data_IF_153901992425
#
_entry.id   IF_153901992425
#
_cell.length_a   1.000
_cell.length_b   1.000
_cell.length_c   1.000
_cell.angle_alpha   90.00
_cell.angle_beta   90.00
_cell.angle_gamma   90.00
#
_symmetry.space_group_name_H-M   'P 1'
#
loop_
_entity.id
_entity.type
_entity.pdbx_description
1 polymer ?
#
# COMPACT_ATOMS: atom_id res chain seq x y z
N UNK A 1 19.11 -5.82 -38.92
CA UNK A 1 18.29 -6.93 -38.52
C UNK A 1 18.71 -7.62 -37.61
N UNK A 2 18.58 -7.73 -35.99
CA UNK A 2 19.29 -8.51 -35.47
C UNK A 2 17.73 -9.37 -35.33
N UNK A 3 18.10 -11.18 -35.47
CA UNK A 3 18.06 -12.07 -34.88
C UNK A 3 17.30 -12.27 -33.91
N UNK A 4 15.99 -11.79 -33.56
CA UNK A 4 15.40 -12.14 -32.15
C UNK A 4 15.65 -13.50 -31.94
N UNK A 5 15.92 -14.05 -31.17
CA UNK A 5 16.03 -15.26 -30.81
C UNK A 5 14.60 -15.44 -29.76
N UNK A 6 13.47 -15.89 -30.00
CA UNK A 6 12.43 -16.25 -28.51
C UNK A 6 12.68 -16.49 -27.45
N UNK A 7 12.66 -15.26 -26.64
CA UNK A 7 12.84 -15.62 -25.46
C UNK A 7 11.72 -16.68 -24.64
N UNK A 8 12.17 -17.67 -24.08
CA UNK A 8 10.71 -18.97 -23.34
C UNK A 8 10.93 -18.21 -22.10
N UNK A 9 9.37 -18.40 -21.70
CA UNK A 9 9.33 -17.77 -20.52
C UNK A 9 8.67 -18.98 -19.89
N UNK A 10 9.26 -18.63 -18.41
CA UNK A 10 8.83 -19.86 -17.26
C UNK A 10 7.93 -18.88 -16.50
N UNK A 11 6.91 -19.24 -15.90
CA UNK A 11 6.29 -18.62 -14.38
C UNK A 11 6.11 -19.69 -13.37
N UNK A 12 6.46 -18.90 -12.45
CA UNK A 12 6.14 -19.72 -11.03
C UNK A 12 5.53 -18.42 -10.53
N UNK A 13 4.62 -19.25 -9.81
CA UNK A 13 3.78 -18.87 -8.50
C UNK A 13 3.94 -19.57 -7.16
N UNK A 14 4.77 -18.93 -6.16
CA UNK A 14 5.05 -19.73 -4.84
C UNK A 14 6.49 -20.81 -5.12
N UNK A 15 7.09 -20.31 -6.07
CA UNK A 15 8.04 -20.71 -6.68
C UNK A 15 7.97 -22.42 -7.35
N UNK A 16 6.58 -22.60 -7.79
CA UNK A 16 6.01 -23.51 -8.17
C UNK A 16 6.41 -23.55 -9.64
N UNK A 17 6.76 -24.09 -10.59
CA UNK A 17 6.76 -23.70 -12.14
C UNK A 17 5.22 -24.10 -12.73
N UNK A 18 5.01 -23.24 -13.72
CA UNK A 18 3.98 -23.37 -14.39
C UNK A 18 3.85 -23.47 -15.45
N UNK A 19 2.60 -24.46 -16.45
CA UNK A 19 2.51 -24.95 -17.57
C UNK A 19 2.19 -23.71 -18.37
N UNK A 20 1.00 -23.03 -17.52
CA UNK A 20 0.35 -22.10 -18.00
C UNK A 20 0.52 -20.56 -17.25
N UNK A 21 0.45 -19.37 -18.13
CA UNK A 21 0.88 -18.30 -17.89
C UNK A 21 -0.33 -17.45 -16.96
N UNK A 22 -1.22 -18.53 -16.30
CA UNK A 22 -2.56 -18.00 -15.10
C UNK A 22 -2.57 -19.21 -14.28
N UNK A 23 -3.12 -18.82 -12.87
CA UNK A 23 -3.59 -19.76 -12.04
C UNK A 23 -4.24 -19.02 -11.36
N UNK A 24 -5.59 -20.06 -11.23
CA UNK A 24 -6.48 -19.22 -10.32
C UNK A 24 -6.92 -19.72 -8.89
N UNK A 25 -7.36 -18.21 -7.81
CA UNK A 25 -6.82 -18.57 -6.93
C UNK A 25 -8.68 -18.12 -6.01
N UNK A 26 -8.73 -18.71 -5.66
CA UNK A 26 -9.80 -18.48 -4.19
C UNK A 26 -9.62 -18.33 -3.06
N UNK A 27 -10.85 -17.91 -2.09
CA UNK A 27 -10.76 -17.79 -0.80
C UNK A 27 -9.73 -19.20 0.20
N UNK A 28 -9.57 -20.02 -0.55
CA UNK A 28 -9.04 -21.94 -0.32
C UNK A 28 -7.32 -21.07 0.12
N UNK A 29 -7.03 -20.63 -0.67
CA UNK A 29 -5.62 -19.94 -0.29
C UNK A 29 -5.48 -18.51 0.10
N UNK A 30 -4.80 -19.22 1.24
CA UNK A 30 -4.82 -17.86 2.31
C UNK A 30 -3.39 -17.46 2.38
N UNK A 31 -2.54 -17.83 1.38
CA UNK A 31 -0.92 -17.34 1.57
C UNK A 31 -0.73 -15.65 1.11
N UNK A 32 0.19 -15.35 0.88
CA UNK A 32 0.81 -14.12 0.54
C UNK A 32 1.26 -14.91 -0.75
N UNK A 33 1.18 -13.96 -1.91
CA UNK A 33 1.60 -14.80 -3.77
C UNK A 33 2.55 -14.28 -3.81
N UNK A 34 3.45 -14.94 -4.31
CA UNK A 34 4.46 -14.57 -4.60
C UNK A 34 4.73 -14.91 -6.51
N UNK A 35 4.89 -14.22 -7.35
CA UNK A 35 5.09 -14.37 -8.75
C UNK A 35 6.07 -13.84 -9.35
N UNK A 36 6.95 -14.82 -10.03
CA UNK A 36 8.15 -14.52 -10.21
C UNK A 36 7.80 -15.11 -12.06
N UNK A 37 8.64 -14.60 -13.17
CA UNK A 37 8.91 -14.64 -14.48
C UNK A 37 10.25 -14.69 -14.78
N UNK A 38 10.41 -15.87 -15.42
CA UNK A 38 11.92 -16.29 -15.79
C UNK A 38 12.16 -16.34 -17.04
N UNK A 39 13.20 -15.68 -17.95
CA UNK A 39 13.60 -15.87 -19.50
C UNK A 39 14.47 -16.83 -19.66
N UNK A 40 14.22 -17.79 -20.91
CA UNK A 40 15.50 -18.48 -21.57
C UNK A 40 17.05 -17.83 -21.36
N UNK A 41 16.55 -16.60 -21.00
CA UNK A 41 18.24 -16.24 -21.32
C UNK A 41 18.91 -15.76 -19.88
N UNK A 42 18.24 -15.94 -18.48
CA UNK A 42 18.00 -15.78 -17.23
C UNK A 42 17.60 -14.26 -16.67
N UNK A 43 16.61 -13.86 -17.69
CA UNK A 43 16.36 -12.34 -17.02
C UNK A 43 14.95 -12.73 -16.49
N UNK A 44 15.08 -12.27 -15.20
CA UNK A 44 13.93 -12.28 -14.50
C UNK A 44 12.89 -11.10 -13.56
N UNK A 45 11.74 -11.38 -13.65
CA UNK A 45 10.48 -10.31 -12.99
C UNK A 45 9.78 -10.63 -12.09
N UNK A 46 9.89 -9.83 -10.97
CA UNK A 46 9.27 -10.59 -9.94
C UNK A 46 8.33 -9.44 -9.81
N UNK A 47 7.02 -9.58 -9.18
CA UNK A 47 5.77 -9.37 -8.58
C UNK A 47 5.90 -8.61 -7.54
N UNK A 48 5.51 -7.72 -7.32
CA UNK A 48 5.56 -7.01 -5.26
C UNK A 48 4.27 -8.79 -5.16
N UNK A 49 4.45 -8.89 -3.54
CA UNK A 49 4.04 -9.90 -2.81
C UNK A 49 2.17 -9.14 -2.82
N UNK A 50 1.45 -10.51 -3.58
CA UNK A 50 -0.14 -10.26 -3.57
C UNK A 50 -0.59 -10.84 -2.18
N UNK A 51 -1.36 -9.91 -1.50
CA UNK A 51 -2.25 -10.47 0.11
C UNK A 51 -4.19 -10.54 -0.61
N UNK A 52 -4.63 -11.43 -0.38
CA UNK A 52 -6.05 -11.54 -1.01
C UNK A 52 -6.48 -10.80 -0.31
N UNK A 53 -7.90 -10.12 -0.31
CA UNK A 53 -8.96 -9.36 0.44
C UNK A 53 -9.30 -10.35 0.92
N UNK A 54 -9.77 -11.80 0.70
CA UNK A 54 -10.06 -13.01 1.91
C UNK A 54 -9.51 -13.18 2.49
N UNK A 55 -7.99 -12.57 2.92
CA UNK A 55 -7.23 -12.79 3.94
C UNK A 55 -7.31 -11.69 4.83
N UNK A 56 -8.06 -10.80 4.44
CA UNK A 56 -8.06 -9.85 5.71
C UNK A 56 -8.65 -10.20 6.85
N UNK A 57 -7.84 -9.64 8.22
CA UNK A 57 -8.41 -9.63 9.28
C UNK A 57 -9.94 -9.32 9.48
N UNK A 58 -10.94 -10.01 10.25
CA UNK A 58 -12.03 -9.17 10.31
C UNK A 58 -12.02 -8.57 11.01
N UNK A 59 -12.38 -7.01 11.09
CA UNK A 59 -12.75 -5.95 11.73
C UNK A 59 -13.73 -6.63 13.49
N UNK A 60 -12.88 -6.02 14.48
CA UNK A 60 -13.05 -6.51 15.38
C UNK A 60 -14.51 -6.02 16.17
N UNK A 61 -15.24 -6.94 16.24
CA UNK A 61 -16.95 -6.70 17.19
C UNK A 61 -16.79 -5.81 18.10
N UNK A 62 -17.05 -4.52 18.16
CA UNK A 62 -17.16 -3.93 19.44
C UNK A 62 -18.42 -3.68 20.29
N UNK A 63 -19.09 -4.42 21.18
CA UNK A 63 -20.38 -4.66 21.36
C UNK A 63 -21.04 -2.90 21.54
N UNK A 64 -20.61 -1.88 22.04
CA UNK A 64 -21.02 -0.57 22.24
C UNK A 64 -20.40 0.17 21.19
N UNK A 65 -19.91 0.35 19.98
CA UNK A 65 -19.59 1.60 19.60
C UNK A 65 -20.95 2.11 18.86
N UNK A 66 -22.27 1.74 18.81
CA UNK A 66 -23.03 2.16 18.20
C UNK A 66 -24.47 2.14 19.25
N UNK A 67 -24.44 3.81 19.71
CA UNK A 67 -25.32 4.43 20.88
C UNK A 67 -26.19 4.48 19.44
N UNK A 68 -26.98 3.82 18.84
CA UNK A 68 -28.50 3.91 18.40
C UNK A 68 -27.99 4.44 16.97
N UNK A 69 -27.02 4.45 16.44
CA UNK A 69 -26.48 5.22 14.97
C UNK A 69 -26.10 6.30 14.52
N UNK A 70 -25.57 6.94 15.88
CA UNK A 70 -25.43 8.00 15.47
C UNK A 70 -23.53 8.82 15.92
N UNK A 71 -22.81 8.03 16.78
CA UNK A 71 -21.13 8.97 16.96
C UNK A 71 -20.34 7.82 17.22
N UNK A 72 -19.64 7.64 16.28
CA UNK A 72 -18.16 7.48 16.22
C UNK A 72 -17.20 8.50 15.35
N UNK A 73 -16.01 8.66 15.83
CA UNK A 73 -15.06 9.30 15.10
C UNK A 73 -13.62 8.77 14.12
N UNK A 74 -13.67 9.38 13.22
CA UNK A 74 -12.52 8.94 12.44
C UNK A 74 -11.34 10.06 12.82
N UNK A 75 -10.22 9.66 13.17
CA UNK A 75 -9.14 10.29 13.54
C UNK A 75 -8.20 10.29 12.10
N UNK A 76 -7.66 12.00 11.79
CA UNK A 76 -6.90 12.06 10.90
C UNK A 76 -5.07 12.26 11.56
N UNK A 77 -4.91 11.57 10.94
CA UNK A 77 -3.35 11.40 11.36
C UNK A 77 -2.81 11.79 9.95
N UNK A 78 -2.73 13.39 9.93
CA UNK A 78 -1.68 14.21 9.07
C UNK A 78 -0.20 14.05 9.08
N UNK A 79 -0.09 13.48 8.18
CA UNK A 79 2.00 13.66 7.91
C UNK A 79 2.31 12.11 9.54
N UNK A 80 1.49 11.54 9.59
CA UNK A 80 2.13 10.47 10.48
C UNK A 80 2.86 9.52 9.87
N UNK A 81 3.58 8.47 10.41
CA UNK A 81 4.51 7.58 9.83
C UNK A 81 3.49 6.31 9.92
N UNK A 82 3.24 5.33 9.33
CA UNK A 82 2.76 4.16 9.57
C UNK A 82 2.81 3.25 10.47
N UNK A 83 4.16 3.32 11.18
CA UNK A 83 4.43 2.45 12.07
C UNK A 83 3.91 2.93 13.46
N UNK A 84 4.07 5.17 13.50
CA UNK A 84 3.60 5.72 14.63
C UNK A 84 1.77 5.26 14.84
N UNK A 85 1.48 5.11 13.55
CA UNK A 85 -0.07 5.07 14.01
C UNK A 85 -0.22 3.74 14.11
N UNK A 86 0.11 2.78 13.99
CA UNK A 86 0.10 1.54 14.19
C UNK A 86 0.56 1.05 15.42
N UNK A 87 1.14 2.14 16.32
CA UNK A 87 1.14 2.18 17.63
C UNK A 87 0.43 2.84 18.22
N UNK A 88 -0.56 3.58 17.71
CA UNK A 88 -1.36 4.11 18.13
C UNK A 88 -3.35 3.21 18.31
N UNK A 89 -3.16 2.51 17.35
CA UNK A 89 -3.90 1.80 16.98
C UNK A 89 -5.57 1.05 17.97
N UNK A 90 -4.32 0.16 19.63
CA UNK A 90 -5.10 -0.17 20.34
C UNK A 90 -5.72 1.09 21.02
N UNK A 91 -5.08 2.60 20.98
CA UNK A 91 -5.69 3.71 22.01
C UNK A 91 -7.05 4.18 21.01
N UNK A 92 -6.68 4.49 19.85
CA UNK A 92 -7.78 4.84 18.98
C UNK A 92 -9.06 3.59 19.74
N UNK A 93 -8.85 2.53 19.44
CA UNK A 93 -9.81 1.46 19.71
C UNK A 93 -10.50 1.91 20.90
N UNK A 94 -9.80 2.06 21.88
CA UNK A 94 -10.40 1.79 23.01
C UNK A 94 -10.58 3.37 23.90
N UNK A 95 -10.52 4.17 22.83
CA UNK A 95 -10.99 5.87 22.94
C UNK A 95 -12.45 5.76 21.96
N UNK A 96 -12.41 4.66 21.19
CA UNK A 96 -14.04 4.54 20.55
C UNK A 96 -13.89 5.19 19.27
N UNK A 97 -12.99 5.16 18.54
CA UNK A 97 -12.80 5.90 17.38
C UNK A 97 -13.26 4.98 16.43
N UNK A 98 -13.76 4.62 15.45
CA UNK A 98 -14.32 3.65 14.29
C UNK A 98 -13.11 3.31 13.46
N UNK A 99 -12.46 4.72 13.28
CA UNK A 99 -10.92 4.55 12.30
C UNK A 99 -10.73 5.53 12.15
N UNK A 100 -9.41 5.49 11.27
CA UNK A 100 -8.10 6.17 11.54
C UNK A 100 -8.27 6.59 9.92
N UNK A 101 -7.73 7.84 9.35
CA UNK A 101 -7.55 8.27 8.13
C UNK A 101 -6.22 8.49 7.63
N UNK A 102 -5.52 7.75 7.12
CA UNK A 102 -3.97 7.72 6.47
C UNK A 102 -4.01 8.76 5.47
N UNK A 103 -2.80 9.70 5.21
CA UNK A 103 -2.93 10.84 4.04
C UNK A 103 -2.37 9.96 2.84
N UNK A 104 -2.01 10.30 1.47
CA UNK A 104 -1.92 9.19 0.55
C UNK A 104 -0.55 8.61 0.67
N UNK A 105 -0.74 7.13 0.65
CA UNK A 105 0.19 6.22 0.83
C UNK A 105 1.01 5.76 -0.68
N UNK A 106 0.66 6.64 -1.69
CA UNK A 106 1.53 5.99 -2.71
C UNK A 106 2.55 6.95 -3.26
N UNK A 107 3.38 6.29 -3.93
CA UNK A 107 4.79 7.07 -4.06
C UNK A 107 4.58 8.06 -4.90
N UNK A 108 4.70 9.11 -3.64
CA UNK A 108 4.98 10.62 -3.91
C UNK A 108 6.15 11.47 -4.70
N UNK A 109 5.56 12.62 -5.09
CA UNK A 109 7.70 13.55 -5.42
C UNK A 109 8.29 13.45 -3.86
N UNK A 110 8.97 13.35 -4.38
CA UNK A 110 10.28 13.88 -3.05
C UNK A 110 11.81 14.72 -3.67
N UNK A 111 11.85 15.76 -3.05
CA UNK A 111 12.91 16.51 -3.62
C UNK A 111 14.00 16.36 -2.15
N UNK A 112 15.60 16.68 -2.85
CA UNK A 112 17.05 16.17 -2.05
C UNK A 112 17.22 18.01 -1.93
N UNK A 113 16.54 18.81 -2.80
CA UNK A 113 16.92 20.00 -2.02
C UNK A 113 15.18 20.83 -1.82
N UNK A 114 15.15 22.14 -1.07
CA UNK A 114 14.10 22.90 -0.60
C UNK A 114 13.55 23.48 -1.87
N UNK A 115 12.48 23.40 -1.46
CA UNK A 115 10.92 24.43 -2.80
C UNK A 115 10.44 25.33 -1.51
N UNK A 116 10.32 26.20 -1.98
CA UNK A 116 9.83 26.98 -1.52
C UNK A 116 10.19 27.60 0.34
N UNK A 117 12.08 27.33 0.64
CA UNK A 117 12.13 27.20 1.86
C UNK A 117 11.90 26.46 2.80
N UNK A 118 11.14 25.00 2.04
CA UNK A 118 10.46 23.96 2.86
C UNK A 118 11.34 22.18 1.83
N UNK A 119 12.10 21.89 2.61
CA UNK A 119 12.14 20.53 2.54
C UNK A 119 10.66 19.33 2.58
N UNK A 120 10.59 19.36 0.83
CA UNK A 120 9.34 18.19 0.60
C UNK A 120 8.15 18.94 1.35
N UNK A 121 7.35 20.05 1.11
CA UNK A 121 6.32 20.67 1.96
C UNK A 121 5.36 19.58 1.66
N UNK A 122 4.38 19.69 2.46
CA UNK A 122 3.39 18.44 2.74
C UNK A 122 2.48 18.59 1.33
N UNK A 123 2.15 19.21 0.68
CA UNK A 123 1.28 19.08 -0.59
C UNK A 123 1.85 18.20 -1.75
N UNK A 124 3.41 17.79 -1.25
CA UNK A 124 4.34 16.94 -2.20
C UNK A 124 3.18 15.43 -1.76
N UNK A 125 3.04 14.99 -1.22
CA UNK A 125 1.81 13.67 -1.23
C UNK A 125 0.80 13.64 -1.78
N UNK A 126 0.29 15.03 -2.60
CA UNK A 126 -1.11 15.03 -3.44
C UNK A 126 -0.13 15.53 -5.13
N UNK A 127 1.11 14.53 -5.37
CA UNK A 127 1.61 14.23 -6.95
C UNK A 127 2.25 13.15 -6.64
N UNK A 128 1.43 12.33 -7.09
CA UNK A 128 1.30 11.24 -7.45
C UNK A 128 2.84 11.13 -8.13
N UNK A 129 4.11 9.62 -8.03
CA UNK A 129 4.46 9.21 -8.98
C UNK A 129 4.96 8.21 -10.04
N UNK A 130 4.19 7.31 -8.91
CA UNK A 130 3.66 5.91 -9.10
C UNK A 130 2.45 5.33 -8.11
N UNK A 131 2.07 4.23 -8.44
CA UNK A 131 0.71 3.69 -7.75
C UNK A 131 1.68 3.05 -6.55
N UNK A 132 3.23 2.49 -7.07
CA UNK A 132 3.46 1.51 -5.59
C UNK A 132 3.23 2.24 -4.10
N UNK A 133 3.31 1.27 -3.54
CA UNK A 133 2.72 1.59 -1.85
C UNK A 133 3.85 1.95 -0.89
N UNK A 134 4.62 2.65 -1.64
CA UNK A 134 5.94 3.08 -0.93
C UNK A 134 6.45 4.69 -0.92
N UNK A 135 5.59 5.18 -0.02
CA UNK A 135 5.45 6.38 0.34
C UNK A 135 6.71 7.27 1.63
N UNK A 136 6.13 8.63 1.33
CA UNK A 136 6.29 9.03 2.96
C UNK A 136 6.60 8.96 3.88
N UNK A 137 5.43 8.15 3.70
CA UNK A 137 4.55 7.84 5.72
C UNK A 137 5.30 6.46 6.05
N UNK A 138 6.07 5.44 5.04
CA UNK A 138 6.31 4.46 5.35
C UNK A 138 6.11 3.69 3.89
N UNK A 139 6.43 1.93 4.37
CA UNK A 139 6.54 0.85 3.10
C UNK A 139 5.30 0.25 3.05
N UNK A 140 4.91 -0.36 1.91
CA UNK A 140 3.67 -1.14 1.64
C UNK A 140 3.93 -2.10 2.73
N UNK A 141 4.65 -3.18 3.07
CA UNK A 141 4.83 -3.77 4.25
C UNK A 141 4.57 -3.52 5.80
N UNK A 142 4.62 -1.75 5.89
CA UNK A 142 4.29 -1.20 7.30
C UNK A 142 3.18 -0.76 7.23
N UNK A 143 2.33 -0.55 6.27
CA UNK A 143 0.96 -0.29 5.00
C UNK A 143 0.29 -1.27 5.89
N UNK A 144 0.77 -2.90 5.14
CA UNK A 144 -0.26 -3.66 5.47
C UNK A 144 -0.14 -4.22 7.12
N UNK A 145 1.04 -4.11 7.80
CA UNK A 145 0.91 -4.30 9.18
C UNK A 145 0.20 -3.04 9.91
N UNK A 146 -0.07 -2.04 9.87
CA UNK A 146 -0.90 -0.38 10.23
C UNK A 146 -2.67 -1.28 10.15
N UNK A 147 -2.50 -1.61 9.03
CA UNK A 147 -4.09 -1.96 8.80
C UNK A 147 -4.40 -3.81 9.26
N UNK A 148 -3.34 -4.44 9.20
CA UNK A 148 -3.75 -6.02 10.16
C UNK A 148 -4.05 -5.41 11.56
N UNK A 149 -2.79 -4.42 12.24
CA UNK A 149 -3.12 -3.94 13.71
C UNK A 149 -5.02 -3.21 13.80
N UNK A 150 -4.65 -2.07 13.40
CA UNK A 150 -5.83 -1.47 13.62
C UNK A 150 -7.48 -2.59 13.22
N UNK A 151 -7.64 -2.98 12.50
CA UNK A 151 -8.64 -4.09 12.30
C UNK A 151 -8.76 -5.33 13.40
N UNK A 152 -7.30 -5.92 14.07
CA UNK A 152 -7.55 -6.40 15.26
C UNK A 152 -8.48 -5.59 16.21
N UNK A 153 -8.30 -3.91 16.41
CA UNK A 153 -8.56 -3.29 17.71
C UNK A 153 -9.72 -2.77 17.02
N UNK A 154 -10.63 -3.14 16.11
CA UNK A 154 -11.96 -3.01 15.73
C UNK A 154 -12.19 -1.19 14.73
N UNK A 155 -10.25 -0.57 14.21
CA UNK A 155 -10.08 0.19 13.85
C UNK A 155 -10.09 0.24 12.38
N UNK A 156 -11.03 1.06 11.60
CA UNK A 156 -11.44 0.84 10.15
C UNK A 156 -10.17 1.71 9.62
N UNK A 157 -9.17 1.42 8.70
CA UNK A 157 -8.40 2.43 8.36
C UNK A 157 -8.78 2.91 6.52
N UNK A 158 -9.02 3.88 6.30
CA UNK A 158 -9.37 4.62 5.48
C UNK A 158 -8.06 5.35 4.80
N UNK A 159 -7.95 5.38 3.14
CA UNK A 159 -6.45 5.82 2.50
C UNK A 159 -7.21 7.05 1.71
N UNK A 160 -6.45 8.46 2.09
CA UNK A 160 -6.84 9.50 1.09
C UNK A 160 -5.88 9.28 -0.48
N UNK A 161 -7.24 8.66 -1.44
CA UNK A 161 -6.75 8.04 -2.48
C UNK A 161 -6.69 9.46 -3.96
N UNK A 162 -5.18 9.60 -4.11
CA UNK A 162 -5.35 10.88 -5.39
C UNK A 162 -5.04 10.00 -6.57
N UNK A 163 -6.35 9.99 -7.20
CA UNK A 163 -6.43 8.83 -8.40
C UNK A 163 -6.64 10.14 -9.60
N UNK A 164 -7.05 11.44 -9.93
CA UNK A 164 -7.30 12.42 -10.58
C UNK A 164 -6.06 13.10 -11.56
N UNK A 165 -4.70 12.79 -11.00
CA UNK A 165 -3.78 13.40 -11.56
C UNK A 165 -2.66 13.01 -10.93
N UNK A 166 -1.07 13.16 -11.59
CA UNK A 166 -0.29 12.50 -11.24
C UNK A 166 1.04 13.99 -10.93
N UNK A 167 2.09 13.80 -10.70
CA UNK A 167 3.06 15.43 -10.63
C UNK A 167 2.87 15.58 -11.51
N UNK A 168 3.50 17.01 -11.86
CA UNK A 168 3.37 18.23 -12.53
C UNK A 168 4.59 18.17 -13.29
N UNK A 169 4.58 18.43 -14.84
CA UNK A 169 5.60 18.27 -15.40
C UNK A 169 6.95 19.46 -15.19
N UNK A 170 8.33 19.21 -14.59
CA UNK A 170 8.75 20.10 -14.71
C UNK A 170 9.78 19.98 -12.63
N UNK A 171 8.73 19.38 -12.36
CA UNK A 171 9.42 18.99 -10.71
C UNK A 171 10.21 17.87 -10.71
N UNK A 172 10.11 16.94 -11.70
CA UNK A 172 11.53 16.34 -12.08
C UNK A 172 12.80 16.62 -12.72
N UNK A 173 12.64 18.07 -13.42
CA UNK A 173 13.92 18.55 -14.05
C UNK A 173 14.41 19.38 -12.87
N UNK A 174 13.93 20.11 -12.00
CA UNK A 174 14.89 20.81 -11.11
C UNK A 174 15.82 20.45 -10.73
N UNK A 175 17.05 20.44 -11.33
CA UNK A 175 18.43 19.93 -11.44
C UNK A 175 18.47 19.54 -9.72
N UNK A 176 18.56 18.33 -9.56
CA UNK A 176 19.41 17.51 -8.22
C UNK A 176 20.26 17.99 -7.53
#
# INVERSE_FOLDING_TARGET
HRQSNSIILTYFFDGIAQATKYKHYTSAYTGILSAVITGSDRSTLESPEIDFIWNAKLIFNRLSDYRNGQKGAIAEMFGWLHKDVKEKCEFLGKAGYLGVKLFPVHEQLMSIRPFENAMNPWYFIYQPVSYNLDGRMGTREELHDLIQICRSYGVRVYIDAVLNNFTGIGNDLNQH
#
